data_IF_659651068835
#
_entry.id   IF_659651068835
#
_cell.length_a   1.000
_cell.length_b   1.000
_cell.length_c   1.000
_cell.angle_alpha   90.00
_cell.angle_beta   90.00
_cell.angle_gamma   90.00
#
_symmetry.space_group_name_H-M   'P 1'
#
loop_
_entity.id
_entity.type
_entity.pdbx_description
1 polymer ?
#
# COMPACT_ATOMS: atom_id res chain seq x y z
N UNK A 1 22.22 30.48 2.23
CA UNK A 1 22.90 29.42 3.33
C UNK A 1 22.17 28.16 3.77
N UNK A 2 20.94 28.05 3.66
CA UNK A 2 20.44 26.74 4.13
C UNK A 2 20.01 25.89 3.04
N UNK A 3 20.24 26.62 1.75
CA UNK A 3 19.61 25.53 0.62
C UNK A 3 21.16 24.90 -0.15
N UNK A 4 22.42 25.31 0.19
CA UNK A 4 23.76 25.25 -0.52
C UNK A 4 24.05 24.12 0.55
N UNK A 5 25.15 23.16 -0.29
CA UNK A 5 25.91 22.14 0.55
C UNK A 5 26.77 22.72 1.38
N UNK A 6 27.02 21.98 2.47
CA UNK A 6 27.35 22.75 3.51
C UNK A 6 29.45 23.28 3.39
N UNK A 7 29.93 22.45 2.48
CA UNK A 7 31.17 23.45 1.74
C UNK A 7 30.62 24.33 0.96
N UNK A 8 29.60 24.88 0.26
CA UNK A 8 29.74 26.13 -0.76
C UNK A 8 29.16 27.20 0.82
N UNK A 9 28.54 26.61 1.68
CA UNK A 9 27.96 27.69 2.36
C UNK A 9 29.19 28.18 3.62
N UNK A 10 30.37 27.28 3.57
CA UNK A 10 31.17 27.93 4.52
C UNK A 10 31.68 28.47 3.60
N UNK A 11 32.38 28.42 2.34
CA UNK A 11 32.92 29.09 1.29
C UNK A 11 32.35 30.64 1.29
N UNK A 12 31.20 30.55 1.09
CA UNK A 12 30.64 31.95 0.93
C UNK A 12 30.42 32.97 2.29
N UNK A 13 30.83 31.84 3.13
CA UNK A 13 31.00 32.87 4.60
C UNK A 13 32.57 33.29 4.91
N UNK A 14 33.60 32.47 4.18
CA UNK A 14 35.14 32.85 4.33
C UNK A 14 35.46 34.00 3.43
N UNK A 15 34.39 33.89 2.53
CA UNK A 15 34.33 34.98 1.11
C UNK A 15 33.82 36.41 1.87
N UNK A 16 32.53 36.58 2.55
CA UNK A 16 32.40 37.22 3.07
C UNK A 16 32.84 38.13 3.73
N UNK A 17 33.25 37.39 5.05
CA UNK A 17 34.47 38.00 5.97
C UNK A 17 35.20 38.65 5.51
N UNK A 18 36.09 37.77 4.23
CA UNK A 18 37.27 38.56 3.85
C UNK A 18 36.92 39.68 3.43
N UNK A 19 36.17 39.77 2.09
CA UNK A 19 35.22 40.97 1.83
C UNK A 19 35.18 42.25 2.67
N UNK A 20 34.66 41.75 3.94
CA UNK A 20 34.38 42.97 4.94
C UNK A 20 35.70 43.66 5.27
N UNK A 21 36.49 42.05 6.01
CA UNK A 21 38.16 42.63 6.02
C UNK A 21 38.60 43.40 5.23
N UNK A 22 38.65 43.32 3.85
CA UNK A 22 39.56 44.21 3.00
C UNK A 22 39.43 45.70 3.21
N UNK A 23 38.06 46.19 3.81
CA UNK A 23 37.92 47.34 3.85
C UNK A 23 38.44 48.13 4.86
N UNK A 24 38.90 47.16 5.96
CA UNK A 24 40.13 48.05 7.28
C UNK A 24 41.19 48.18 6.37
N UNK A 25 42.07 47.83 5.24
CA UNK A 25 42.90 47.78 4.81
C UNK A 25 42.69 48.94 3.70
N UNK A 26 41.69 49.69 3.51
CA UNK A 26 41.48 51.14 2.25
C UNK A 26 41.79 51.70 3.08
N UNK A 27 43.05 52.76 3.28
CA UNK A 27 42.95 54.11 3.97
C UNK A 27 42.07 55.04 3.70
N UNK A 28 41.49 55.53 4.85
CA UNK A 28 40.51 56.60 4.47
C UNK A 28 41.03 58.10 4.75
N UNK A 29 40.83 58.75 3.37
CA UNK A 29 42.08 59.93 3.31
C UNK A 29 40.82 61.05 3.67
N UNK A 30 40.97 61.52 4.73
CA UNK A 30 40.30 62.78 5.15
C UNK A 30 40.64 63.31 6.94
N UNK A 31 39.73 64.59 6.94
CA UNK A 31 40.26 64.87 8.38
C UNK A 31 39.99 63.87 9.70
N UNK A 32 39.16 63.38 9.63
CA UNK A 32 38.26 62.87 10.18
C UNK A 32 38.30 61.26 10.49
N UNK A 33 39.81 60.60 9.78
CA UNK A 33 39.99 58.98 9.51
C UNK A 33 40.23 58.29 10.88
N UNK A 34 40.73 59.08 12.25
CA UNK A 34 40.76 58.17 13.59
C UNK A 34 38.62 57.95 13.82
N UNK A 35 38.03 58.86 13.51
CA UNK A 35 36.94 58.49 14.27
C UNK A 35 36.21 57.43 13.40
N UNK A 36 36.29 57.66 12.04
CA UNK A 36 35.87 56.33 11.23
C UNK A 36 36.27 55.32 10.71
N UNK A 37 37.64 55.01 10.78
CA UNK A 37 38.62 53.97 11.16
C UNK A 37 37.70 53.20 12.06
N UNK A 38 37.46 53.99 13.60
CA UNK A 38 36.97 53.26 14.97
C UNK A 38 35.80 52.21 14.00
N UNK A 39 34.60 53.17 13.87
CA UNK A 39 33.64 52.88 13.37
C UNK A 39 33.45 51.90 12.29
N UNK A 40 34.41 51.84 11.75
CA UNK A 40 34.39 50.44 10.71
C UNK A 40 34.81 49.50 11.11
N UNK A 41 35.89 49.13 11.96
CA UNK A 41 36.05 48.22 12.70
C UNK A 41 35.25 47.59 13.33
N UNK A 42 34.53 48.83 14.32
CA UNK A 42 32.79 47.97 14.95
C UNK A 42 32.19 47.12 14.34
N UNK A 43 32.09 47.69 12.96
CA UNK A 43 31.41 47.40 11.98
C UNK A 43 31.37 45.60 11.30
N UNK A 44 32.83 46.07 11.31
CA UNK A 44 33.57 44.55 10.57
C UNK A 44 33.43 43.63 12.21
N UNK A 45 33.47 44.15 13.09
CA UNK A 45 33.37 43.04 14.26
C UNK A 45 32.02 42.54 14.62
N UNK A 46 31.14 43.19 14.45
CA UNK A 46 29.99 42.84 14.84
C UNK A 46 29.30 42.16 13.65
N UNK A 47 29.54 42.77 12.09
CA UNK A 47 29.64 41.35 11.00
C UNK A 47 30.41 39.75 11.29
N UNK A 48 31.30 39.80 12.18
CA UNK A 48 31.77 38.74 12.15
C UNK A 48 31.38 37.78 13.02
N UNK A 49 30.87 38.61 13.96
CA UNK A 49 30.21 38.18 15.25
C UNK A 49 28.73 37.22 14.98
N UNK A 50 27.91 38.05 14.06
CA UNK A 50 26.45 38.30 13.68
C UNK A 50 26.59 36.55 12.64
N UNK A 51 27.78 36.89 11.67
CA UNK A 51 28.10 35.76 10.75
C UNK A 51 28.11 34.65 11.43
N UNK A 52 29.18 34.65 11.88
CA UNK A 52 29.45 33.49 13.29
C UNK A 52 28.19 32.59 13.96
N UNK A 53 27.74 33.46 14.75
CA UNK A 53 26.30 33.39 15.20
C UNK A 53 25.33 32.84 14.64
N UNK A 54 24.75 33.58 13.53
CA UNK A 54 24.07 32.44 12.16
C UNK A 54 24.91 31.46 11.92
N UNK A 55 25.88 31.16 11.67
CA UNK A 55 26.82 30.07 11.11
C UNK A 55 25.84 28.96 12.29
N UNK A 56 26.39 29.50 13.34
CA UNK A 56 26.10 28.15 14.13
C UNK A 56 24.66 27.82 14.66
N UNK A 57 24.13 28.76 14.21
CA UNK A 57 22.83 28.30 14.26
C UNK A 57 21.94 27.85 13.45
N UNK A 58 22.50 27.68 12.11
CA UNK A 58 22.34 26.94 11.08
C UNK A 58 22.73 25.42 10.82
N UNK A 59 23.66 25.59 11.60
CA UNK A 59 24.56 24.02 11.61
C UNK A 59 23.87 22.93 12.70
N UNK A 60 23.57 23.56 13.67
CA UNK A 60 23.07 23.32 14.80
C UNK A 60 21.51 22.72 14.23
N UNK A 61 21.13 23.38 13.67
CA UNK A 61 19.47 23.23 13.26
C UNK A 61 19.82 21.99 12.33
N UNK A 62 20.51 21.96 11.06
CA UNK A 62 20.97 21.06 10.23
C UNK A 62 21.26 19.74 10.88
N UNK A 63 22.51 19.83 11.62
CA UNK A 63 22.31 18.35 12.75
C UNK A 63 21.09 17.80 13.14
N UNK A 64 20.26 18.82 14.16
CA UNK A 64 18.91 18.42 14.50
C UNK A 64 18.00 17.52 13.27
N UNK A 65 17.74 18.41 11.99
CA UNK A 65 17.32 18.07 10.60
C UNK A 65 17.47 16.61 10.40
N UNK A 66 18.93 16.49 10.13
CA UNK A 66 19.23 15.36 9.61
C UNK A 66 18.98 14.12 11.12
N UNK A 67 19.53 14.62 12.27
CA UNK A 67 19.31 13.29 12.91
C UNK A 67 17.19 12.87 12.91
N UNK A 68 16.54 13.58 12.84
CA UNK A 68 14.94 13.94 13.12
C UNK A 68 14.58 13.11 11.48
N UNK A 69 15.04 13.37 10.31
CA UNK A 69 15.04 12.23 9.10
C UNK A 69 15.16 11.21 9.02
N UNK A 70 16.37 10.94 9.66
CA UNK A 70 17.13 9.65 10.03
C UNK A 70 16.40 8.75 10.60
N UNK A 71 15.82 9.59 12.02
CA UNK A 71 14.91 8.29 12.74
C UNK A 71 13.58 7.94 12.28
N UNK A 72 12.86 9.26 11.62
CA UNK A 72 11.67 9.11 11.02
C UNK A 72 11.69 7.91 9.71
N UNK A 73 12.88 7.60 9.05
CA UNK A 73 12.99 6.85 7.80
C UNK A 73 13.21 5.52 8.29
N UNK A 74 13.96 5.28 9.43
CA UNK A 74 14.04 3.86 10.47
C UNK A 74 12.68 4.17 10.82
N UNK A 75 12.11 4.86 11.18
CA UNK A 75 10.52 4.23 11.74
C UNK A 75 9.53 3.77 11.08
N UNK A 76 9.33 4.71 9.80
CA UNK A 76 9.07 3.96 8.32
C UNK A 76 9.12 2.47 7.99
N UNK A 77 10.17 2.41 7.85
CA UNK A 77 11.40 0.85 7.78
C UNK A 77 10.70 0.03 8.48
N UNK A 78 10.67 0.14 10.11
CA UNK A 78 10.19 -0.80 11.11
C UNK A 78 8.77 -0.96 10.48
N UNK A 79 7.71 0.49 10.49
CA UNK A 79 6.46 0.01 10.36
C UNK A 79 6.05 -1.02 9.26
N UNK A 80 7.01 -0.48 7.79
CA UNK A 80 6.46 -1.53 6.67
C UNK A 80 7.20 -2.84 7.25
N UNK A 81 7.95 -3.25 8.00
CA UNK A 81 8.95 -4.77 8.33
C UNK A 81 7.09 -5.37 9.01
N UNK A 82 6.50 -4.01 9.93
CA UNK A 82 6.05 -5.44 10.92
C UNK A 82 4.55 -5.21 10.16
N UNK A 83 4.25 -4.29 9.28
CA UNK A 83 3.33 -4.65 8.49
C UNK A 83 3.23 -5.65 7.66
N UNK A 84 4.13 -6.05 7.00
CA UNK A 84 4.92 -7.24 6.18
C UNK A 84 4.48 -8.64 6.69
N UNK A 85 5.16 -8.46 8.37
CA UNK A 85 5.24 -9.47 9.34
C UNK A 85 3.76 -10.14 9.55
N UNK A 86 2.76 -8.66 9.99
CA UNK A 86 1.56 -8.78 10.15
C UNK A 86 0.33 -9.84 8.83
N UNK A 87 1.07 -9.22 7.65
CA UNK A 87 0.37 -9.38 6.23
C UNK A 87 0.58 -11.00 6.16
N UNK A 88 1.80 -11.36 6.34
CA UNK A 88 2.23 -12.58 6.23
C UNK A 88 1.57 -13.56 7.64
N UNK A 89 1.46 -13.03 8.75
CA UNK A 89 0.63 -14.03 9.88
C UNK A 89 -0.60 -14.21 9.74
N UNK A 90 -1.18 -13.39 9.22
CA UNK A 90 -2.56 -13.21 8.98
C UNK A 90 -2.85 -13.89 7.55
N UNK A 91 -1.85 -14.00 6.58
CA UNK A 91 -1.85 -15.34 5.46
C UNK A 91 -1.71 -16.45 5.95
N UNK A 92 -1.00 -16.68 6.47
CA UNK A 92 -0.36 -17.71 7.13
C UNK A 92 -1.74 -18.60 8.07
N UNK A 93 -2.67 -17.72 8.47
CA UNK A 93 -3.80 -18.04 9.81
C UNK A 93 -4.03 -18.64 8.57
N UNK A 94 -5.31 -17.96 7.16
CA UNK A 94 -5.80 -17.90 6.56
C UNK A 94 -5.85 -19.70 5.99
N UNK A 95 -4.48 -19.42 5.78
CA UNK A 95 -4.16 -20.81 4.89
C UNK A 95 -4.33 -21.76 5.62
N UNK A 96 -4.05 -21.98 6.72
CA UNK A 96 -4.36 -23.10 7.96
C UNK A 96 -5.74 -23.27 8.15
N UNK A 97 -6.65 -22.19 7.79
CA UNK A 97 -8.19 -22.64 8.19
C UNK A 97 -8.55 -23.11 7.01
N UNK A 98 -8.36 -22.52 5.64
CA UNK A 98 -8.99 -23.12 4.24
C UNK A 98 -8.08 -24.29 3.79
N UNK A 99 -6.83 -24.72 4.57
CA UNK A 99 -6.50 -26.40 4.34
C UNK A 99 -7.10 -27.00 5.41
N UNK A 100 -7.42 -26.73 6.14
CA UNK A 100 -8.00 -27.54 7.63
C UNK A 100 -8.96 -27.89 6.98
N UNK A 101 -10.11 -27.79 6.84
CA UNK A 101 -11.48 -27.89 5.92
C UNK A 101 -11.39 -29.41 4.80
N UNK A 102 -10.42 -29.37 4.11
CA UNK A 102 -10.27 -30.60 2.99
C UNK A 102 -9.43 -31.42 3.57
N UNK A 103 -8.85 -31.10 4.68
CA UNK A 103 -7.93 -32.17 5.08
C UNK A 103 -9.02 -33.04 6.22
N UNK A 104 -10.00 -32.21 7.07
CA UNK A 104 -11.00 -33.00 8.04
C UNK A 104 -12.21 -33.69 7.17
N UNK A 105 -11.84 -33.21 6.30
CA UNK A 105 -13.35 -34.07 5.20
C UNK A 105 -12.26 -35.04 4.64
N UNK A 106 -10.98 -35.39 3.98
CA UNK A 106 -10.65 -36.07 3.84
C UNK A 106 -10.60 -37.21 4.68
N UNK A 107 -10.11 -36.92 5.83
CA UNK A 107 -9.66 -37.68 7.65
C UNK A 107 -11.23 -38.82 7.38
N UNK A 108 -12.64 -37.67 7.15
CA UNK A 108 -13.67 -38.50 7.85
C UNK A 108 -13.86 -39.31 6.38
N UNK A 109 -13.94 -39.10 5.26
CA UNK A 109 -13.69 -39.71 3.74
C UNK A 109 -13.15 -41.30 4.32
N UNK A 110 -12.18 -41.22 4.47
CA UNK A 110 -10.73 -42.17 4.80
C UNK A 110 -11.89 -43.04 6.07
N UNK A 111 -11.69 -42.58 7.41
CA UNK A 111 -12.70 -43.43 8.26
C UNK A 111 -13.84 -44.13 7.61
N UNK A 112 -14.92 -43.85 6.85
CA UNK A 112 -15.97 -44.20 5.99
C UNK A 112 -15.32 -45.22 5.33
N UNK A 113 -14.11 -45.06 4.17
CA UNK A 113 -13.76 -45.99 3.77
C UNK A 113 -13.15 -47.39 4.30
N UNK A 114 -12.77 -47.29 5.15
CA UNK A 114 -12.71 -48.40 6.14
C UNK A 114 -13.45 -49.23 6.63
N UNK A 115 -14.90 -48.56 6.69
CA UNK A 115 -16.22 -49.15 7.46
C UNK A 115 -16.82 -49.90 5.67
N UNK A 116 -16.62 -49.20 5.19
CA UNK A 116 -17.64 -49.17 3.80
C UNK A 116 -16.63 -49.09 2.46
N UNK A 117 -16.30 -50.39 1.54
CA UNK A 117 -15.82 -50.48 0.45
C UNK A 117 -16.46 -49.93 -0.49
N UNK A 118 -17.09 -48.16 -0.57
CA UNK A 118 -17.58 -47.27 -1.38
C UNK A 118 -16.76 -46.60 -2.08
N UNK A 119 -16.75 -47.57 -3.79
CA UNK A 119 -15.83 -46.49 -4.55
C UNK A 119 -16.12 -45.08 -5.14
N UNK A 120 -17.46 -44.44 -4.45
CA UNK A 120 -17.77 -43.41 -4.65
C UNK A 120 -16.96 -42.78 -4.11
N UNK A 121 -16.90 -42.93 -2.24
CA UNK A 121 -15.59 -42.16 -1.65
C UNK A 121 -14.34 -42.08 -1.83
N UNK A 122 -13.50 -42.49 -2.99
CA UNK A 122 -12.55 -42.27 -3.48
C UNK A 122 -12.52 -41.47 -4.55
N UNK A 123 -13.61 -40.99 -4.88
CA UNK A 123 -13.75 -39.97 -5.96
C UNK A 123 -13.53 -38.51 -5.32
N UNK A 124 -14.29 -38.54 -4.03
CA UNK A 124 -14.47 -37.50 -3.24
C UNK A 124 -13.51 -37.30 -2.62
N UNK A 125 -12.73 -38.22 -1.90
CA UNK A 125 -11.41 -38.21 -1.46
C UNK A 125 -10.34 -37.57 -2.76
N UNK A 126 -10.16 -38.23 -3.76
CA UNK A 126 -9.68 -37.37 -4.74
C UNK A 126 -9.76 -35.84 -5.33
N UNK A 127 -10.79 -35.62 -4.60
CA UNK A 127 -11.64 -34.11 -5.20
C UNK A 127 -11.00 -33.28 -4.18
N UNK A 128 -11.13 -33.52 -2.89
CA UNK A 128 -10.33 -32.95 -1.92
C UNK A 128 -8.73 -32.81 -2.00
N UNK A 129 -8.32 -33.67 -2.42
CA UNK A 129 -6.88 -33.80 -2.23
C UNK A 129 -6.52 -32.48 -3.78
N UNK A 130 -7.32 -32.80 -4.43
CA UNK A 130 -6.93 -32.19 -5.09
C UNK A 130 -7.29 -30.49 -5.26
N UNK A 131 -8.37 -30.08 -4.50
CA UNK A 131 -8.83 -28.54 -3.96
C UNK A 131 -7.09 -28.27 -3.23
N UNK A 132 -6.65 -29.22 -2.42
CA UNK A 132 -5.59 -28.48 -1.29
C UNK A 132 -4.45 -28.74 -2.08
N UNK A 133 -3.99 -29.55 -3.16
CA UNK A 133 -2.81 -29.14 -3.75
C UNK A 133 -3.08 -28.34 -4.63
N UNK A 134 -4.55 -27.44 -5.00
CA UNK A 134 -4.00 -25.97 -5.86
C UNK A 134 -4.16 -25.23 -4.78
N UNK A 135 -4.64 -24.96 -3.89
CA UNK A 135 -4.75 -24.02 -2.52
C UNK A 135 -3.12 -24.06 -2.05
N UNK A 136 -2.26 -24.97 -1.92
CA UNK A 136 -0.88 -25.29 -1.44
C UNK A 136 0.01 -24.88 -2.70
N UNK A 137 -0.80 -24.62 -4.08
CA UNK A 137 0.14 -24.35 -4.95
C UNK A 137 0.27 -22.95 -5.07
N UNK A 138 -1.16 -22.10 -5.12
CA UNK A 138 -1.37 -20.45 -5.30
C UNK A 138 -0.57 -20.30 -4.33
N UNK A 139 -0.27 -20.54 -2.83
CA UNK A 139 0.31 -20.06 -1.70
C UNK A 139 1.85 -19.83 -1.79
N UNK A 140 2.48 -21.05 -2.34
CA UNK A 140 3.50 -21.20 -3.07
C UNK A 140 3.78 -19.89 -4.09
N UNK A 141 3.11 -19.86 -5.30
CA UNK A 141 3.43 -18.53 -6.00
C UNK A 141 2.87 -17.33 -5.13
N UNK A 142 2.48 -16.75 -4.24
CA UNK A 142 2.47 -15.58 -4.05
C UNK A 142 3.64 -15.51 -2.82
N UNK A 143 4.05 -16.66 -2.09
CA UNK A 143 5.26 -16.83 -1.27
C UNK A 143 6.53 -16.20 -1.94
N UNK A 144 6.52 -17.00 -2.84
CA UNK A 144 7.79 -16.46 -3.83
C UNK A 144 7.49 -15.47 -4.62
N UNK A 145 6.24 -14.36 -4.71
CA UNK A 145 6.34 -13.29 -5.55
C UNK A 145 6.79 -11.87 -4.39
N UNK A 146 6.17 -13.04 -3.21
CA UNK A 146 6.28 -11.67 -2.28
C UNK A 146 8.37 -11.65 -2.05
N UNK A 147 8.89 -12.67 -2.20
CA UNK A 147 10.19 -12.78 -1.35
C UNK A 147 11.04 -12.33 -2.91
N UNK A 148 10.24 -12.22 -4.35
CA UNK A 148 11.23 -11.53 -5.43
C UNK A 148 10.75 -9.99 -6.06
N UNK A 149 9.96 -9.59 -4.75
CA UNK A 149 9.04 -8.52 -5.26
C UNK A 149 8.82 -7.86 -7.17
N UNK A 150 8.33 -9.11 -7.49
CA UNK A 150 8.04 -8.68 -8.98
C UNK A 150 7.24 -8.09 -9.29
N UNK A 151 7.41 -6.53 -9.85
CA UNK A 151 5.89 -5.87 -10.22
C UNK A 151 5.59 -6.66 -11.71
N UNK A 152 3.93 -6.75 -11.90
CA UNK A 152 4.04 -6.55 -13.13
C UNK A 152 2.62 -5.82 -13.59
N UNK A 153 2.41 -5.52 -14.88
CA UNK A 153 1.40 -4.61 -15.69
C UNK A 153 0.41 -5.48 -15.62
N UNK A 154 -0.78 -5.12 -15.62
CA UNK A 154 -1.69 -5.52 -15.61
C UNK A 154 -3.04 -4.58 -16.76
N UNK A 155 -3.48 -4.58 -17.56
CA UNK A 155 -4.49 -4.03 -18.06
C UNK A 155 -5.72 -4.58 -17.43
N UNK A 156 -6.71 -3.79 -17.34
CA UNK A 156 -7.83 -3.40 -16.94
C UNK A 156 -8.52 -5.12 -17.11
N UNK A 157 -8.72 -5.04 -18.37
CA UNK A 157 -9.36 -6.30 -18.85
C UNK A 157 -8.63 -7.62 -18.39
N UNK A 158 -7.66 -7.63 -18.85
CA UNK A 158 -7.05 -8.42 -17.90
C UNK A 158 -7.14 -9.08 -16.29
N UNK A 159 -7.37 -7.64 -15.43
CA UNK A 159 -7.68 -7.43 -14.12
C UNK A 159 -8.99 -8.25 -13.44
N UNK A 160 -9.82 -7.89 -14.86
CA UNK A 160 -11.87 -8.48 -13.86
C UNK A 160 -11.28 -10.39 -14.85
N UNK A 161 -10.45 -10.76 -15.69
CA UNK A 161 -10.49 -11.95 -16.24
C UNK A 161 -10.24 -12.94 -14.89
N UNK A 162 -9.36 -12.29 -14.54
CA UNK A 162 -8.32 -12.99 -13.44
C UNK A 162 -9.31 -12.94 -12.35
N UNK A 163 -9.80 -11.63 -11.92
CA UNK A 163 -11.16 -11.86 -10.89
C UNK A 163 -11.92 -12.76 -10.98
N UNK A 164 -12.70 -12.49 -11.82
CA UNK A 164 -13.62 -13.58 -12.62
C UNK A 164 -13.53 -14.88 -12.34
N UNK A 165 -12.49 -14.97 -13.01
CA UNK A 165 -11.98 -16.64 -12.75
C UNK A 165 -11.12 -17.32 -11.49
N UNK A 166 -10.86 -16.61 -10.24
CA UNK A 166 -10.65 -16.67 -8.94
C UNK A 166 -12.12 -16.89 -8.59
N UNK A 167 -12.88 -15.78 -8.75
CA UNK A 167 -14.58 -16.34 -7.87
C UNK A 167 -15.23 -17.36 -8.37
N UNK A 168 -14.90 -17.28 -9.58
CA UNK A 168 -15.44 -18.68 -10.56
C UNK A 168 -15.53 -20.14 -9.74
N UNK A 169 -14.29 -20.14 -9.56
CA UNK A 169 -13.55 -21.25 -8.12
C UNK A 169 -13.83 -21.13 -7.12
N UNK A 170 -13.97 -19.98 -6.34
CA UNK A 170 -14.52 -19.86 -5.22
C UNK A 170 -15.77 -19.81 -4.40
N UNK A 171 -16.53 -19.18 -5.28
CA UNK A 171 -18.00 -19.39 -5.26
C UNK A 171 -18.83 -19.33 -6.74
N UNK A 172 -18.88 -20.70 -7.04
CA UNK A 172 -19.48 -21.58 -8.35
C UNK A 172 -20.81 -20.58 -8.65
N UNK A 173 -21.63 -20.87 -6.95
CA UNK A 173 -22.90 -20.54 -7.41
C UNK A 173 -23.56 -19.12 -7.10
N UNK A 174 -22.09 -17.78 -6.92
CA UNK A 174 -22.46 -16.58 -6.61
C UNK A 174 -23.16 -15.94 -7.94
N UNK A 175 -24.16 -15.23 -8.08
CA UNK A 175 -25.08 -14.66 -9.35
C UNK A 175 -24.07 -13.22 -9.22
N UNK A 176 -23.45 -13.32 -10.01
CA UNK A 176 -22.62 -11.42 -10.00
C UNK A 176 -22.79 -11.07 -11.99
N UNK A 177 -23.13 -10.03 -11.65
CA UNK A 177 -23.37 -9.01 -12.75
C UNK A 177 -22.16 -8.11 -13.14
N UNK A 178 -21.35 -8.37 -14.39
CA UNK A 178 -20.27 -8.00 -14.63
C UNK A 178 -20.12 -7.29 -15.48
N UNK A 179 -19.28 -6.31 -15.58
CA UNK A 179 -19.25 -4.79 -16.65
C UNK A 179 -18.82 -5.58 -18.07
N UNK A 180 -20.18 -4.43 -18.98
CA UNK A 180 -20.17 -5.10 -19.92
C UNK A 180 -18.91 -4.19 -21.23
N UNK A 181 -19.11 -3.03 -20.57
CA UNK A 181 -17.85 -1.84 -21.31
C UNK A 181 -16.62 -1.66 -20.47
N UNK A 182 -15.64 -2.70 -20.87
CA UNK A 182 -13.76 -2.56 -20.60
C UNK A 182 -13.26 -0.85 -20.89
N UNK A 183 -12.68 -0.37 -19.57
CA UNK A 183 -12.26 0.53 -20.21
C UNK A 183 -10.72 0.22 -20.72
N UNK A 184 -9.87 0.84 -21.63
CA UNK A 184 -9.33 0.34 -23.06
C UNK A 184 -7.77 0.30 -22.55
N UNK A 185 -7.69 2.01 -21.82
CA UNK A 185 -6.33 2.46 -21.90
C UNK A 185 -5.66 2.35 -20.27
N UNK A 186 -4.49 2.24 -20.39
CA UNK A 186 -3.40 2.69 -18.66
C UNK A 186 -3.54 1.17 -18.09
N UNK A 187 -2.53 0.55 -17.83
CA UNK A 187 -2.18 -0.29 -17.06
C UNK A 187 -1.37 -0.02 -15.39
N UNK A 188 -2.26 -1.25 -14.34
CA UNK A 188 -1.90 -0.67 -13.00
C UNK A 188 -0.78 -1.96 -12.79
N UNK A 189 0.08 -1.33 -12.15
CA UNK A 189 1.16 -1.81 -11.36
C UNK A 189 1.05 -2.63 -10.49
N UNK A 190 1.42 -3.82 -9.96
CA UNK A 190 1.19 -4.58 -9.10
C UNK A 190 2.06 -6.17 -9.09
N UNK A 191 1.85 -6.41 -8.01
CA UNK A 191 2.42 -7.92 -7.53
C UNK A 191 1.02 -9.29 -7.95
N UNK A 192 1.50 -10.32 -7.93
CA UNK A 192 0.18 -11.12 -7.92
C UNK A 192 -0.49 -11.26 -6.60
N UNK A 193 -0.17 -10.60 -5.91
CA UNK A 193 -1.15 -10.44 -4.42
C UNK A 193 -2.31 -9.64 -4.61
N UNK A 194 -2.32 -8.74 -5.83
CA UNK A 194 -3.45 -7.75 -5.92
C UNK A 194 -4.39 -8.37 -6.90
N UNK A 195 -4.62 -9.12 -7.81
CA UNK A 195 -6.10 -10.34 -7.98
C UNK A 195 -6.29 -10.46 -7.13
N UNK A 196 -5.54 -11.37 -5.80
CA UNK A 196 -6.57 -12.28 -4.68
C UNK A 196 -7.00 -11.13 -4.00
N UNK A 197 -6.46 -9.99 -3.65
CA UNK A 197 -7.03 -9.27 -3.01
C UNK A 197 -8.36 -8.15 -2.99
N UNK A 198 -8.48 -7.84 -4.91
CA UNK A 198 -9.38 -7.61 -5.49
C UNK A 198 -10.52 -8.66 -5.52
N UNK A 199 -10.04 -9.73 -5.44
CA UNK A 199 -11.21 -10.72 -5.76
C UNK A 199 -11.82 -11.36 -4.01
N UNK A 200 -11.21 -11.20 -3.13
CA UNK A 200 -12.04 -11.60 -2.09
C UNK A 200 -12.50 -10.07 -1.53
N UNK A 201 -12.01 -8.83 -2.20
CA UNK A 201 -13.41 -7.79 -1.78
C UNK A 201 -14.83 -8.50 -2.40
N UNK A 202 -14.79 -8.67 -3.59
CA UNK A 202 -15.88 -9.38 -4.62
C UNK A 202 -16.81 -10.66 -3.30
N UNK A 203 -15.58 -11.48 -3.06
CA UNK A 203 -15.93 -12.78 -2.42
C UNK A 203 -16.95 -12.54 -1.03
N UNK A 204 -16.40 -11.12 -0.27
CA UNK A 204 -17.10 -10.94 0.94
C UNK A 204 -18.30 -9.95 0.20
N UNK A 205 -18.48 -9.45 -0.75
CA UNK A 205 -20.00 -8.97 -1.08
C UNK A 205 -20.73 -10.04 -1.45
N UNK A 206 -20.24 -11.01 -2.35
CA UNK A 206 -21.13 -12.26 -2.52
C UNK A 206 -21.57 -13.02 -1.15
N UNK A 207 -20.58 -13.22 -0.23
CA UNK A 207 -21.52 -13.48 1.42
C UNK A 207 -21.71 -13.18 1.82
N UNK A 208 -22.07 -11.44 1.91
CA UNK A 208 -22.76 -10.40 2.57
C UNK A 208 -24.25 -10.25 1.49
N UNK A 209 -24.58 -11.03 0.59
CA UNK A 209 -25.83 -10.46 -0.47
C UNK A 209 -26.33 -11.89 -0.43
N UNK A 210 -25.81 -13.08 0.60
CA UNK A 210 -26.27 -13.93 0.44
C UNK A 210 -26.73 -15.24 -0.81
N UNK A 211 -27.93 -14.83 -1.63
CA UNK A 211 -28.27 -15.53 -2.63
C UNK A 211 -28.78 -14.22 -3.83
N UNK A 212 -28.57 -12.89 -3.66
CA UNK A 212 -28.78 -12.13 -4.51
C UNK A 212 -27.89 -11.49 -5.00
N UNK A 213 -28.03 -10.80 -6.40
CA UNK A 213 -26.55 -10.65 -7.38
C UNK A 213 -26.32 -9.52 -6.66
N UNK A 214 -24.80 -9.65 -6.78
CA UNK A 214 -23.56 -8.56 -6.83
C UNK A 214 -23.31 -8.00 -7.63
N UNK A 215 -23.55 -6.45 -8.33
CA UNK A 215 -23.45 -5.32 -9.02
C UNK A 215 -21.81 -5.46 -9.05
N UNK A 216 -21.06 -5.63 -10.50
CA UNK A 216 -19.63 -5.07 -10.31
C UNK A 216 -18.89 -4.01 -11.64
N UNK A 217 -18.92 -3.19 -11.45
CA UNK A 217 -18.51 -1.64 -12.80
C UNK A 217 -17.07 -1.50 -12.64
N UNK A 218 -16.48 -1.26 -13.55
CA UNK A 218 -15.19 -0.72 -13.67
C UNK A 218 -15.07 0.47 -14.65
N UNK A 219 -14.95 1.55 -14.29
CA UNK A 219 -14.51 3.13 -14.94
C UNK A 219 -12.92 2.97 -14.97
N UNK A 220 -12.94 4.56 -15.53
CA UNK A 220 -11.27 4.52 -15.48
C UNK A 220 -10.93 5.88 -15.97
N UNK A 221 -10.73 7.04 -15.50
CA UNK A 221 -10.44 8.24 -16.16
C UNK A 221 -8.76 8.42 -16.20
N UNK A 222 -8.53 9.61 -16.34
CA UNK A 222 -6.95 9.72 -17.32
C UNK A 222 -5.87 8.50 -15.84
N UNK A 223 -5.60 9.20 -14.73
CA UNK A 223 -5.14 8.90 -13.74
C UNK A 223 -5.48 7.46 -13.08
N UNK A 224 -6.60 7.05 -12.46
CA UNK A 224 -7.45 6.17 -11.88
C UNK A 224 -8.11 5.49 -12.59
N UNK A 225 -8.44 3.99 -12.20
CA UNK A 225 -9.26 2.71 -12.33
C UNK A 225 -9.92 2.92 -11.38
N UNK A 226 -11.28 2.79 -11.37
CA UNK A 226 -12.51 2.48 -10.06
C UNK A 226 -12.76 1.49 -10.78
N UNK A 227 -12.28 0.49 -9.56
CA UNK A 227 -13.72 -0.68 -9.07
C UNK A 227 -14.69 -0.51 -8.51
N UNK A 228 -15.90 -0.78 -8.74
CA UNK A 228 -16.90 -0.93 -7.80
C UNK A 228 -17.96 -2.14 -7.66
N UNK A 229 -18.13 -2.14 -6.23
CA UNK A 229 -18.94 -3.37 -5.76
C UNK A 229 -19.81 -3.34 -5.32
N UNK A 230 -21.44 -3.38 -5.84
CA UNK A 230 -22.32 -3.04 -4.75
C UNK A 230 -23.38 -4.49 -4.84
N UNK A 231 -23.26 -4.42 -3.37
CA UNK A 231 -24.32 -5.89 -2.63
C UNK A 231 -25.22 -5.38 -1.77
N UNK A 232 -26.37 -6.18 -1.76
CA UNK A 232 -27.32 -6.10 -1.05
C UNK A 232 -27.30 -6.40 0.28
N UNK A 233 -27.65 -5.84 1.58
CA UNK A 233 -27.03 -6.57 2.88
C UNK A 233 -28.52 -6.39 3.90
N UNK A 234 -28.86 -7.23 4.74
CA UNK A 234 -29.81 -7.09 5.83
C UNK A 234 -30.04 -5.63 6.31
N UNK A 235 -30.77 -5.24 6.41
CA UNK A 235 -31.42 -4.08 7.38
C UNK A 235 -30.75 -3.91 8.84
N UNK A 236 -30.30 -4.78 9.12
CA UNK A 236 -29.89 -5.24 10.65
C UNK A 236 -28.50 -5.25 10.99
N UNK A 237 -27.76 -5.75 9.64
CA UNK A 237 -26.40 -5.36 9.66
C UNK A 237 -25.85 -3.69 9.96
N UNK A 238 -24.95 -4.32 11.29
CA UNK A 238 -24.39 -3.07 11.68
C UNK A 238 -23.03 -2.40 10.97
N UNK A 239 -22.93 -1.92 10.35
CA UNK A 239 -21.71 -1.36 9.27
C UNK A 239 -20.66 -0.04 10.03
N UNK A 240 -19.97 -0.71 10.62
CA UNK A 240 -18.89 0.52 11.15
C UNK A 240 -18.26 0.89 10.31
N UNK A 241 -18.65 1.89 9.81
CA UNK A 241 -17.81 2.79 8.34
C UNK A 241 -16.70 3.15 8.80
N UNK A 242 -15.95 3.82 9.95
CA UNK A 242 -14.72 3.90 10.28
C UNK A 242 -13.43 2.49 10.36
N UNK A 243 -14.57 1.73 10.89
CA UNK A 243 -13.43 0.42 10.90
C UNK A 243 -13.07 -0.37 10.16
N UNK A 244 -13.90 -0.34 8.94
CA UNK A 244 -13.55 -1.52 7.75
C UNK A 244 -12.26 -1.39 6.92
N UNK A 245 -11.86 -2.76 6.85
CA UNK A 245 -10.15 -2.06 6.29
C UNK A 245 -9.29 -1.90 7.35
N UNK A 246 -9.00 -1.01 8.02
CA UNK A 246 -8.64 -0.46 9.30
C UNK A 246 -8.28 -1.44 10.64
N UNK A 247 -9.15 -2.27 10.66
CA UNK A 247 -9.69 -3.42 12.25
C UNK A 247 -10.12 -4.54 11.94
N UNK A 248 -9.72 -5.45 12.63
CA UNK A 248 -10.43 -6.91 12.33
C UNK A 248 -11.64 -6.92 13.08
N UNK A 249 -13.05 -7.10 12.45
CA UNK A 249 -14.13 -7.10 12.68
C UNK A 249 -14.52 -8.37 12.77
N UNK A 250 -14.78 -9.27 13.36
CA UNK A 250 -15.17 -10.18 14.00
C UNK A 250 -16.94 -10.57 13.30
N UNK A 251 -17.00 -11.25 12.04
CA UNK A 251 -18.25 -11.22 11.44
C UNK A 251 -18.51 -13.28 11.73
N UNK A 252 -19.66 -13.68 11.76
CA UNK A 252 -20.16 -14.87 11.59
C UNK A 252 -19.98 -15.66 11.05
N UNK A 253 -19.38 -14.90 9.62
CA UNK A 253 -18.63 -15.85 8.38
C UNK A 253 -17.40 -15.78 8.48
N UNK A 254 -16.35 -15.40 9.28
CA UNK A 254 -15.41 -14.67 9.15
C UNK A 254 -14.49 -13.97 10.22
N UNK A 255 -13.11 -14.06 10.00
CA UNK A 255 -12.00 -13.36 10.92
C UNK A 255 -12.43 -11.85 10.81
N UNK A 256 -12.90 -11.60 9.57
CA UNK A 256 -12.41 -10.18 9.19
C UNK A 256 -11.35 -9.81 8.54
N UNK A 257 -10.35 -10.72 8.62
CA UNK A 257 -8.91 -10.82 8.74
C UNK A 257 -8.63 -10.29 6.83
N UNK A 258 -9.19 -10.76 5.72
CA UNK A 258 -9.48 -10.78 4.75
C UNK A 258 -9.61 -9.34 3.89
N UNK A 259 -10.52 -8.79 4.37
CA UNK A 259 -10.53 -7.25 4.29
C UNK A 259 -9.37 -6.36 4.77
N UNK A 260 -9.12 -6.10 5.91
CA UNK A 260 -8.08 -5.75 6.43
C UNK A 260 -6.63 -6.18 5.19
N UNK A 261 -6.48 -7.08 5.02
CA UNK A 261 -5.07 -7.49 4.05
C UNK A 261 -5.43 -7.01 2.70
N UNK A 262 -6.82 -7.10 2.40
CA UNK A 262 -6.89 -6.43 0.87
C UNK A 262 -6.94 -4.82 0.93
N UNK A 263 -7.12 -4.33 2.01
CA UNK A 263 -6.91 -2.65 1.82
C UNK A 263 -5.41 -2.85 1.97
N UNK A 264 -4.85 -2.97 2.97
CA UNK A 264 -3.36 -3.09 2.86
C UNK A 264 -3.00 -3.36 1.81
N UNK A 265 -3.15 -3.91 0.79
CA UNK A 265 -2.72 -5.23 -0.09
C UNK A 265 -2.76 -3.61 -1.36
N UNK A 266 -3.79 -3.12 -1.45
CA UNK A 266 -4.41 -1.99 -2.24
C UNK A 266 -3.88 -1.09 -2.05
N UNK A 267 -3.48 -0.39 -0.57
CA UNK A 267 -2.65 0.84 -0.76
C UNK A 267 -1.49 0.67 -0.74
N UNK A 268 -0.48 -0.93 -0.65
CA UNK A 268 1.03 -1.27 -1.35
C UNK A 268 0.56 -0.51 -2.80
N UNK A 269 0.04 -0.47 -3.15
CA UNK A 269 0.42 0.04 -4.77
C UNK A 269 -0.87 1.32 -4.89
N UNK A 270 -0.90 2.27 -4.13
CA UNK A 270 -1.11 3.57 -3.93
C UNK A 270 -2.90 3.73 -4.52
N UNK A 271 -3.46 2.58 -4.04
CA UNK A 271 -4.94 2.40 -4.40
C UNK A 271 -5.57 3.01 -2.71
N UNK A 272 -6.76 3.01 -3.24
CA UNK A 272 -7.87 2.79 -1.90
C UNK A 272 -8.75 2.35 -1.93
N UNK A 273 -9.07 2.37 -1.04
CA UNK A 273 -10.84 1.16 -0.89
C UNK A 273 -11.57 2.26 0.15
N UNK A 274 -12.78 2.56 -0.34
CA UNK A 274 -14.09 2.70 0.90
C UNK A 274 -15.49 1.99 0.45
N UNK A 275 -15.90 2.46 1.72
CA UNK A 275 -17.31 1.60 1.82
C UNK A 275 -18.17 2.49 1.78
N UNK A 276 -19.76 2.50 1.17
CA UNK A 276 -20.71 3.40 1.49
C UNK A 276 -22.08 2.32 1.80
N UNK A 277 -22.80 2.20 2.96
CA UNK A 277 -24.00 1.97 3.03
C UNK A 277 -25.62 2.81 2.82
N UNK A 278 -26.17 2.52 1.87
CA UNK A 278 -27.31 3.02 1.45
C UNK A 278 -28.25 2.42 1.49
N UNK A 279 -29.23 2.14 2.71
CA UNK A 279 -30.37 1.73 2.73
C UNK A 279 -30.06 0.15 2.90
N UNK A 280 -30.63 -0.66 2.33
CA UNK A 280 -29.93 -2.39 2.09
C UNK A 280 -28.91 -1.93 1.42
N UNK A 281 -28.37 -1.40 0.24
CA UNK A 281 -27.05 -2.19 -0.26
C UNK A 281 -25.79 -1.12 0.43
N UNK A 282 -24.06 -2.30 0.25
CA UNK A 282 -23.54 -1.90 0.08
C UNK A 282 -22.73 -1.37 -0.70
N UNK A 283 -21.74 -0.53 -0.95
CA UNK A 283 -21.17 -0.17 -2.40
C UNK A 283 -19.40 0.02 -1.21
N UNK A 284 -18.74 -0.88 -1.99
CA UNK A 284 -17.36 -0.52 -2.49
C UNK A 284 -16.70 -0.35 -3.08
N UNK A 285 -15.65 1.20 -3.29
CA UNK A 285 -15.39 1.62 -4.29
C UNK A 285 -13.43 1.24 -4.19
N UNK A 286 -12.93 0.74 -5.09
CA UNK A 286 -11.39 0.83 -5.02
C UNK A 286 -10.99 1.45 -6.06
N UNK A 287 -10.09 2.38 -5.70
CA UNK A 287 -9.26 3.09 -6.57
C UNK A 287 -8.26 2.64 -6.83
N UNK A 288 -7.52 2.52 -7.73
CA UNK A 288 -6.14 1.87 -8.26
C UNK A 288 -5.41 3.39 -9.46
N UNK A 289 -4.25 3.75 -8.96
CA UNK A 289 -3.71 4.80 -10.46
C UNK A 289 -3.48 3.93 -11.32
N UNK A 290 -3.67 4.29 -12.51
CA UNK A 290 -3.14 3.94 -13.64
C UNK A 290 -1.71 4.32 -13.75
N UNK A 291 -0.59 3.52 -14.30
CA UNK A 291 0.18 4.09 -15.06
C UNK A 291 0.48 4.53 -16.21
N UNK A 292 0.88 5.88 -16.52
CA UNK A 292 0.87 5.77 -17.69
C UNK A 292 1.93 5.05 -18.96
N UNK A 293 1.02 4.31 -19.80
CA UNK A 293 1.60 3.24 -20.64
C UNK A 293 2.42 3.81 -21.36
N UNK A 294 3.50 3.84 -21.77
CA UNK A 294 4.74 3.79 -22.67
C UNK A 294 4.37 3.02 -23.80
N UNK A 295 3.56 3.43 -24.81
CA UNK A 295 2.95 2.31 -26.20
C UNK A 295 4.42 2.02 -26.78
N UNK A 296 4.61 0.65 -25.89
CA UNK A 296 5.49 -0.18 -27.30
C UNK A 296 4.64 -0.33 -28.59
N UNK A 297 5.34 0.31 -29.43
CA UNK A 297 4.23 0.14 -30.90
C UNK A 297 5.43 -0.89 -31.21
N UNK A 298 5.18 -2.35 -31.07
CA UNK A 298 5.59 -3.25 -31.93
C UNK A 298 5.23 -3.23 -33.36
#
# INVERSE_FOLDING_TARGET
>A
LMLLPFKAGFVVLVISILGQGLQLIVPATGHHSAMMQSHAQGMVLSFILTSLLVTTVIFYFRLQLGAKTAAIQQLRERQLRDEQLLAIGTAAAQLTHDAATPVQTMGLILEELSDSRDLTLLAELQSQYSQLEILLRNWRDVADDVREARTSEFSPLNLIRAIRHLIILARPEAQINWPQQMPHNGCIEGDRTLIPALANIVINACDAAASEAVNVSMDADSALLRLTVTNPVSHNTVFPKELLGSRFIHSESGFGVGAVLSNATIEKYGGKVSWEKSGNQVTTVIELPLAKGERKVD
#
